data_IF_852112269516
#
_entry.id   IF_852112269516
#
_cell.length_a   1.000
_cell.length_b   1.000
_cell.length_c   1.000
_cell.angle_alpha   90.00
_cell.angle_beta   90.00
_cell.angle_gamma   90.00
#
_symmetry.space_group_name_H-M   'P 1'
#
loop_
_entity.id
_entity.type
_entity.pdbx_description
1 polymer ?
#
# COMPACT_ATOMS: atom_id res chain seq x y z
N UNK A 1 0.73 8.37 -14.21
CA UNK A 1 1.29 9.30 -12.56
C UNK A 1 1.99 8.98 -11.84
N UNK A 2 3.06 10.11 -11.50
CA UNK A 2 4.40 9.91 -10.75
C UNK A 2 3.77 10.37 -9.48
N UNK A 3 4.30 9.39 -8.79
CA UNK A 3 4.44 8.90 -7.14
C UNK A 3 4.91 10.16 -6.53
N UNK A 4 4.80 10.88 -5.65
CA UNK A 4 5.53 11.35 -4.17
C UNK A 4 6.47 11.08 -3.85
N UNK A 5 7.87 11.43 -4.01
CA UNK A 5 9.07 10.63 -2.99
C UNK A 5 8.76 10.15 -1.84
N UNK A 6 8.66 11.25 -1.06
CA UNK A 6 7.58 11.06 0.17
C UNK A 6 6.92 9.68 0.45
N UNK A 7 5.79 9.71 -0.26
CA UNK A 7 5.38 8.35 -0.37
C UNK A 7 5.88 7.27 -0.84
N UNK A 8 6.78 7.03 -1.67
CA UNK A 8 7.56 6.19 -2.17
C UNK A 8 8.31 5.80 -0.88
N UNK A 9 9.07 6.34 -0.30
CA UNK A 9 9.80 6.20 0.71
C UNK A 9 8.81 5.28 1.79
N UNK A 10 7.72 6.00 1.76
CA UNK A 10 6.96 5.42 3.14
C UNK A 10 6.45 3.86 2.56
N UNK A 11 5.89 3.64 1.45
CA UNK A 11 5.60 2.44 1.00
C UNK A 11 6.57 1.29 1.45
N UNK A 12 7.93 1.59 0.94
CA UNK A 12 9.17 0.68 0.92
C UNK A 12 9.29 0.40 2.43
N UNK A 13 9.40 1.28 3.33
CA UNK A 13 9.38 0.91 4.83
C UNK A 13 8.49 0.00 5.23
N UNK A 14 7.06 0.28 5.05
CA UNK A 14 5.96 -0.57 5.33
C UNK A 14 5.56 -1.60 4.71
N UNK A 15 6.47 -1.61 3.18
CA UNK A 15 6.27 -3.18 2.79
C UNK A 15 7.70 -4.00 3.42
N UNK A 16 8.57 -3.43 3.48
CA UNK A 16 10.01 -4.26 4.08
C UNK A 16 9.46 -4.98 5.31
N UNK A 17 8.98 -3.71 6.51
CA UNK A 17 8.70 -4.33 7.64
C UNK A 17 7.86 -5.01 7.90
N UNK A 18 7.07 -5.35 6.94
CA UNK A 18 5.99 -6.29 7.09
C UNK A 18 6.47 -7.50 6.61
N UNK A 19 7.21 -7.48 5.41
CA UNK A 19 7.89 -8.53 4.60
C UNK A 19 8.92 -9.32 5.74
N UNK A 20 9.85 -8.30 6.49
CA UNK A 20 10.51 -9.19 7.45
C UNK A 20 10.44 -9.12 8.56
N UNK A 21 9.57 -8.43 9.48
CA UNK A 21 8.64 -9.07 10.73
C UNK A 21 7.28 -10.10 10.86
N UNK A 22 7.26 -10.36 9.22
CA UNK A 22 5.94 -11.43 9.25
C UNK A 22 4.38 -10.45 10.01
N UNK A 23 4.09 -9.64 9.64
CA UNK A 23 3.66 -9.07 10.62
C UNK A 23 2.38 -8.48 9.16
N UNK A 24 1.21 -8.51 9.74
CA UNK A 24 -0.13 -8.15 9.16
C UNK A 24 -0.34 -6.36 8.89
N UNK A 25 -0.12 -5.44 8.18
CA UNK A 25 -0.18 -4.40 8.21
C UNK A 25 -1.33 -3.54 7.57
N UNK A 26 -1.80 -2.61 7.87
CA UNK A 26 -2.43 -1.42 7.12
C UNK A 26 -2.47 -0.22 7.41
N UNK A 27 -2.14 0.70 6.29
CA UNK A 27 -2.34 2.06 6.93
C UNK A 27 -3.21 2.81 5.83
N UNK A 28 -3.69 3.73 5.95
CA UNK A 28 -5.09 4.62 5.43
C UNK A 28 -4.63 6.23 5.57
N UNK A 29 -4.55 7.26 4.25
CA UNK A 29 -4.24 8.01 4.78
C UNK A 29 -5.58 8.56 3.32
N UNK A 30 -5.87 9.58 4.59
CA UNK A 30 -7.04 10.63 3.92
C UNK A 30 -6.46 11.45 3.87
N UNK A 31 -6.31 12.13 2.26
CA UNK A 31 -6.09 13.67 1.74
C UNK A 31 -7.57 14.34 1.33
N UNK A 32 -8.02 14.94 2.68
CA UNK A 32 -9.57 16.04 2.28
C UNK A 32 -9.29 17.13 0.83
N UNK A 33 -8.26 17.83 1.03
CA UNK A 33 -8.19 18.87 0.15
C UNK A 33 -8.14 18.12 -1.77
N UNK A 34 -7.64 16.78 -1.74
CA UNK A 34 -7.55 16.01 -2.99
C UNK A 34 -9.23 15.17 -3.35
N UNK A 35 -9.86 15.26 -2.25
CA UNK A 35 -10.83 14.10 -2.10
C UNK A 35 -9.83 12.24 -2.75
N UNK A 36 -8.90 12.57 -2.25
CA UNK A 36 -7.74 11.19 -2.56
C UNK A 36 -7.98 10.24 -0.74
N UNK A 37 -7.93 9.00 -1.17
CA UNK A 37 -7.78 7.81 -0.01
C UNK A 37 -7.08 7.22 -0.67
N UNK A 38 -5.59 7.19 0.60
CA UNK A 38 -5.04 6.30 -0.14
C UNK A 38 -4.70 4.93 0.47
N UNK A 39 -4.46 3.96 0.51
CA UNK A 39 -4.33 2.35 0.98
C UNK A 39 -3.11 2.03 0.90
N UNK A 40 -1.98 1.29 1.92
CA UNK A 40 -1.39 0.29 1.69
C UNK A 40 -2.31 -1.53 2.48
N UNK A 41 -1.76 -2.30 1.84
CA UNK A 41 -2.17 -3.60 2.71
C UNK A 41 -1.17 -4.41 2.50
N UNK A 42 -0.51 -4.98 3.55
CA UNK A 42 0.36 -5.88 3.60
C UNK A 42 0.10 -7.55 2.97
N UNK A 43 0.97 -8.17 3.01
CA UNK A 43 0.66 -9.62 2.84
C UNK A 43 0.02 -9.78 3.70
N UNK A 44 -1.61 -11.00 3.34
CA UNK A 44 -2.36 -11.27 4.24
C UNK A 44 -3.14 -10.71 5.09
N UNK A 45 -2.89 -9.60 4.97
CA UNK A 45 -3.93 -8.71 5.59
C UNK A 45 -5.27 -8.51 4.73
N UNK A 46 -6.25 -9.18 5.40
CA UNK A 46 -7.41 -9.39 5.17
C UNK A 46 -8.60 -8.48 5.77
N UNK A 47 -8.65 -7.61 5.21
CA UNK A 47 -9.54 -6.57 5.43
C UNK A 47 -10.73 -6.96 5.26
N UNK A 48 -12.00 -7.94 5.68
CA UNK A 48 -13.41 -8.47 5.76
C UNK A 48 -14.08 -6.93 6.02
N UNK A 49 -13.91 -6.71 4.41
CA UNK A 49 -14.85 -4.73 4.34
C UNK A 49 -15.02 -3.67 5.02
N UNK A 50 -14.40 -3.63 6.35
CA UNK A 50 -14.25 -2.96 7.30
C UNK A 50 -13.17 -1.49 6.97
N UNK A 51 -12.70 -1.21 6.19
CA UNK A 51 -12.29 -0.22 5.61
C UNK A 51 -12.74 0.27 4.10
N UNK A 52 -13.45 -0.59 3.76
CA UNK A 52 -14.62 -1.03 2.46
C UNK A 52 -16.11 0.28 2.97
N UNK A 53 -16.25 0.17 4.51
CA UNK A 53 -17.96 0.85 4.50
C UNK A 53 -17.22 2.91 4.54
N UNK A 54 -15.61 2.87 4.90
CA UNK A 54 -15.21 4.43 4.23
C UNK A 54 -15.31 5.04 2.98
N UNK A 55 -15.46 4.28 1.85
CA UNK A 55 -14.95 4.06 0.14
C UNK A 55 -15.80 5.19 -0.58
N UNK A 56 -17.28 5.66 0.18
CA UNK A 56 -18.26 5.99 -0.73
C UNK A 56 -18.22 7.31 -1.29
N UNK A 57 -17.55 7.79 -1.13
CA UNK A 57 -17.15 9.43 -1.57
C UNK A 57 -15.84 9.85 -2.10
N UNK A 58 -14.80 9.35 -2.59
CA UNK A 58 -13.48 9.71 -2.41
C UNK A 58 -12.68 9.07 -3.17
N UNK A 59 -11.87 9.50 -4.19
CA UNK A 59 -11.19 8.42 -5.39
C UNK A 59 -10.57 7.77 -4.20
N UNK A 60 -10.00 6.82 -4.34
CA UNK A 60 -9.49 5.21 -3.59
C UNK A 60 -8.69 5.12 -4.76
N UNK A 61 -7.42 4.65 -3.86
CA UNK A 61 -5.84 3.99 -4.48
C UNK A 61 -5.64 3.33 -3.57
N UNK A 62 -5.12 1.63 -3.68
CA UNK A 62 -5.26 0.59 -3.12
C UNK A 62 -3.64 0.39 -3.66
N UNK A 63 -2.47 -0.19 -2.62
CA UNK A 63 -1.20 -0.40 -3.02
C UNK A 63 -1.09 -1.73 -2.48
N UNK A 64 -0.91 -2.93 -2.97
CA UNK A 64 -0.33 -4.03 -2.79
C UNK A 64 1.09 -4.18 -2.52
N UNK A 65 1.25 -5.43 -2.57
CA UNK A 65 2.83 -5.50 -1.95
C UNK A 65 3.59 -5.58 -3.44
N UNK A 66 2.57 -6.46 -4.20
CA UNK A 66 3.06 -6.52 -5.69
C UNK A 66 3.15 -5.02 -6.65
N UNK A 67 2.30 -3.90 -6.18
CA UNK A 67 2.33 -2.69 -6.63
C UNK A 67 3.68 -2.41 -5.83
N UNK A 68 4.06 -2.41 -5.21
CA UNK A 68 5.26 -1.84 -4.33
C UNK A 68 6.70 -2.59 -5.08
N UNK A 69 6.51 -3.93 -5.74
CA UNK A 69 7.46 -4.69 -6.47
C UNK A 69 7.46 -4.24 -7.45
N UNK A 70 7.02 -3.67 -7.97
CA UNK A 70 6.58 -3.36 -9.26
C UNK A 70 7.46 -1.64 -9.26
N UNK A 71 6.77 -0.76 -8.40
CA UNK A 71 7.05 0.43 -8.61
C UNK A 71 9.10 0.67 -8.17
N UNK A 72 9.38 -0.52 -7.21
CA UNK A 72 10.85 -0.15 -7.23
C UNK A 72 11.36 -1.30 -7.77
N UNK A 73 11.21 -2.30 -8.89
CA UNK A 73 11.67 -2.86 -9.66
C UNK A 73 12.32 -4.13 -8.72
N UNK A 74 11.57 -4.66 -7.05
CA UNK A 74 12.03 -5.15 -6.61
C UNK A 74 11.71 -6.88 -7.30
N UNK A 75 11.90 -7.24 -8.52
CA UNK A 75 11.51 -8.49 -9.39
C UNK A 75 12.67 -9.20 -8.03
N UNK A 76 12.06 -10.12 -7.29
CA UNK A 76 12.56 -12.06 -6.55
C UNK A 76 12.54 -12.66 -7.83
N UNK A 77 14.07 -12.29 -8.73
CA UNK A 77 14.24 -13.44 -9.64
C UNK A 77 14.40 -14.30 -8.59
N UNK A 78 13.51 -15.03 -8.44
CA UNK A 78 13.90 -16.73 -7.88
C UNK A 78 15.14 -17.33 -8.90
N UNK A 79 16.60 -17.13 -8.42
CA UNK A 79 17.10 -17.65 -8.93
C UNK A 79 16.75 -19.25 -9.05
N UNK A 80 16.48 -19.37 -10.08
CA UNK A 80 17.01 -21.39 -10.84
C UNK A 80 17.16 -22.27 -9.86
#
# INVERSE_FOLDING_TARGET
KKINRNFKRLLNKYYKYGKLSGVKLVFYIKYPNKDEFIVFESEKYNCDGKITEKKISVKLKIYKPNDIENIFNILYKKKV
#
